data_IF_141724369397
#
_entry.id   IF_141724369397
#
_cell.length_a   1.000
_cell.length_b   1.000
_cell.length_c   1.000
_cell.angle_alpha   90.00
_cell.angle_beta   90.00
_cell.angle_gamma   90.00
#
_symmetry.space_group_name_H-M   'P 1'
#
loop_
_entity.id
_entity.type
_entity.pdbx_description
1 polymer ?
#
# COMPACT_ATOMS: atom_id res chain seq x y z
N UNK A 1 16.71 -5.63 -3.28
CA UNK A 1 16.01 -4.74 -2.47
C UNK A 1 14.65 -4.61 -3.02
N UNK A 2 13.99 -3.78 -2.11
CA UNK A 2 12.20 -3.48 -2.15
C UNK A 2 12.07 -1.73 -2.41
N UNK A 3 11.20 -2.11 -4.20
CA UNK A 3 11.20 -0.77 -4.26
C UNK A 3 9.52 -0.43 -5.04
N UNK A 4 8.54 1.26 -4.35
CA UNK A 4 8.05 1.37 -4.92
C UNK A 4 7.68 1.27 -6.56
N UNK A 5 8.73 1.64 -6.95
CA UNK A 5 8.34 1.70 -8.71
C UNK A 5 9.14 1.15 -9.68
N UNK A 6 8.95 0.87 -10.82
CA UNK A 6 10.03 -0.05 -11.47
C UNK A 6 11.64 0.75 -11.89
N UNK A 7 12.23 -0.16 -11.78
CA UNK A 7 13.78 0.29 -11.93
C UNK A 7 14.15 1.26 -13.01
N UNK A 8 15.30 1.88 -12.95
CA UNK A 8 15.84 2.53 -11.71
C UNK A 8 14.94 3.52 -10.97
N UNK A 9 15.30 3.27 -9.64
CA UNK A 9 14.24 3.67 -8.82
C UNK A 9 14.55 3.31 -6.97
N UNK A 10 14.41 4.73 -6.63
CA UNK A 10 14.89 4.34 -4.68
C UNK A 10 14.48 3.26 -4.34
N UNK A 11 15.46 2.40 -3.79
CA UNK A 11 14.98 1.56 -2.76
C UNK A 11 14.80 1.58 -1.44
N UNK A 12 13.77 1.54 -0.83
CA UNK A 12 13.09 1.09 0.29
C UNK A 12 14.52 0.63 1.16
N UNK A 13 14.24 1.13 2.70
CA UNK A 13 15.33 0.13 3.51
C UNK A 13 14.46 -1.08 4.15
N UNK A 14 15.18 -1.86 4.98
CA UNK A 14 14.10 -3.51 5.50
C UNK A 14 13.34 -2.21 6.33
N UNK A 15 11.89 -3.33 6.55
CA UNK A 15 10.91 -2.69 7.16
C UNK A 15 10.04 -4.23 7.77
N UNK A 16 9.05 -3.76 9.41
CA UNK A 16 8.36 -4.71 9.58
C UNK A 16 7.53 -4.09 8.43
N UNK A 17 7.32 -2.48 9.35
CA UNK A 17 5.57 -2.35 9.11
C UNK A 17 5.65 -0.30 8.22
N UNK A 18 4.99 -0.65 7.38
CA UNK A 18 5.16 1.16 6.30
C UNK A 18 3.93 1.12 6.24
N UNK A 19 3.79 2.40 6.19
CA UNK A 19 2.51 3.48 6.50
C UNK A 19 3.37 4.12 4.77
N UNK A 20 2.51 3.89 4.06
CA UNK A 20 2.66 5.01 2.72
C UNK A 20 1.56 5.52 2.36
N UNK A 21 1.73 6.79 1.98
CA UNK A 21 0.25 8.30 2.46
C UNK A 21 0.58 9.18 1.04
N UNK A 22 -0.64 9.82 0.39
CA UNK A 22 -0.27 10.70 -0.42
C UNK A 22 -0.65 10.09 -2.05
N UNK A 23 -0.78 10.98 -2.83
CA UNK A 23 -0.81 10.43 -4.52
C UNK A 23 0.48 9.48 -4.89
N UNK A 24 0.16 8.17 -4.23
CA UNK A 24 0.73 7.63 -5.12
C UNK A 24 0.41 6.89 -6.43
N UNK A 25 0.86 6.00 -7.41
CA UNK A 25 0.50 5.44 -8.66
C UNK A 25 -0.27 4.12 -8.42
N UNK A 26 -1.31 3.37 -9.05
CA UNK A 26 -1.79 2.64 -8.95
C UNK A 26 -1.07 1.09 -8.87
N UNK A 27 -0.03 0.97 -9.76
CA UNK A 27 0.65 -0.18 -10.06
C UNK A 27 1.42 0.03 -8.58
N UNK A 28 1.73 0.81 -7.73
CA UNK A 28 2.77 0.84 -6.96
C UNK A 28 2.80 -0.52 -6.34
N UNK A 29 1.79 -0.95 -5.27
CA UNK A 29 1.63 -2.21 -4.55
C UNK A 29 1.78 -3.74 -5.19
N UNK A 30 1.48 -3.11 -7.28
CA UNK A 30 2.13 -4.35 -7.64
C UNK A 30 3.57 -4.22 -7.58
N UNK A 31 4.49 -2.94 -8.07
CA UNK A 31 6.03 -3.01 -7.97
C UNK A 31 6.23 -3.36 -6.37
N UNK A 32 5.77 -3.29 -5.10
CA UNK A 32 6.10 -3.52 -4.17
C UNK A 32 5.94 -5.13 -3.80
N UNK A 33 4.85 -5.62 -4.45
CA UNK A 33 4.70 -7.09 -3.91
C UNK A 33 5.99 -7.79 -4.49
N UNK A 34 6.42 -7.49 -6.17
CA UNK A 34 7.44 -8.16 -7.38
C UNK A 34 8.84 -7.86 -6.46
N UNK A 35 9.52 -6.62 -6.13
CA UNK A 35 10.35 -6.29 -5.52
C UNK A 35 11.28 -7.32 -4.18
N UNK A 36 9.91 -7.19 -3.37
CA UNK A 36 10.08 -7.46 -2.20
C UNK A 36 10.44 -8.96 -2.30
N UNK A 37 9.19 -9.99 -3.25
CA UNK A 37 9.53 -11.36 -3.62
C UNK A 37 10.96 -11.86 -4.28
N UNK A 38 11.25 -10.96 -5.23
CA UNK A 38 12.15 -11.26 -5.63
C UNK A 38 13.49 -11.42 -5.20
N UNK A 39 13.67 -10.65 -3.97
CA UNK A 39 14.87 -10.83 -2.35
C UNK A 39 14.32 -12.12 -2.05
N UNK A 40 13.16 -12.54 -1.87
CA UNK A 40 13.04 -13.50 -0.76
C UNK A 40 12.22 -14.90 -1.61
N UNK A 41 12.73 -16.01 -2.22
CA UNK A 41 12.62 -16.91 -2.84
C UNK A 41 11.92 -17.78 -2.15
N UNK A 42 10.68 -18.56 -2.89
CA UNK A 42 10.12 -19.14 -1.99
C UNK A 42 8.79 -18.60 -1.08
N UNK A 43 8.58 -17.32 -1.16
CA UNK A 43 7.39 -17.12 -0.30
C UNK A 43 6.28 -16.39 -1.39
N UNK A 44 5.36 -16.08 -0.57
CA UNK A 44 4.23 -15.13 -1.58
C UNK A 44 4.07 -14.28 -0.68
N UNK A 45 3.23 -12.82 -1.20
CA UNK A 45 2.55 -11.55 -1.25
C UNK A 45 1.26 -11.86 -1.25
N UNK A 46 0.23 -10.91 -0.48
CA UNK A 46 -1.28 -10.92 -0.19
C UNK A 46 -1.17 -9.16 -0.16
N UNK A 47 -2.16 -9.02 -1.40
CA UNK A 47 -2.60 -7.62 -1.96
C UNK A 47 -3.88 -7.88 -1.31
N UNK A 48 -4.44 -6.97 -0.31
CA UNK A 48 -6.04 -6.76 -0.28
C UNK A 48 -6.36 -5.35 -0.49
N UNK A 49 -7.71 -4.85 -1.37
CA UNK A 49 -8.20 -4.40 -1.70
C UNK A 49 -9.62 -3.70 -2.13
N UNK A 50 -10.30 -2.75 -1.22
CA UNK A 50 -11.18 -2.50 -1.35
C UNK A 50 -12.72 -2.95 -2.34
N UNK A 51 -11.47 -2.72 -3.46
CA UNK A 51 -12.67 -3.06 -4.77
C UNK A 51 -11.91 -3.70 -6.27
N UNK A 52 -12.25 -4.46 -6.49
CA UNK A 52 -11.84 -4.84 -7.86
C UNK A 52 -11.61 -4.33 -8.69
N UNK A 53 -12.93 -3.68 -9.04
CA UNK A 53 -13.28 -2.83 -10.07
C UNK A 53 -12.67 -1.51 -9.79
N UNK A 54 -12.38 -0.68 -8.78
CA UNK A 54 -11.88 0.09 -8.70
C UNK A 54 -10.37 0.06 -9.10
N UNK A 55 -9.56 -0.85 -8.39
CA UNK A 55 -8.26 -1.58 -8.22
C UNK A 55 -7.88 -1.63 -9.58
N UNK A 56 -8.76 -2.04 -10.53
CA UNK A 56 -8.59 -2.89 -11.98
C UNK A 56 -8.59 -1.48 -13.02
N UNK A 57 -9.68 -0.91 -12.61
CA UNK A 57 -10.00 0.83 -13.41
C UNK A 57 -8.50 1.50 -13.53
N UNK A 58 -8.04 1.74 -12.15
CA UNK A 58 -7.12 2.61 -11.91
C UNK A 58 -5.55 2.26 -12.70
N UNK A 59 -5.38 0.84 -12.78
CA UNK A 59 -4.13 0.41 -13.15
C UNK A 59 -4.53 0.08 -14.87
N UNK A 60 -5.74 0.64 -15.35
CA UNK A 60 -6.05 0.83 -16.94
C UNK A 60 -5.68 1.89 -17.22
N UNK A 61 -6.36 2.93 -16.42
CA UNK A 61 -6.27 3.97 -15.89
C UNK A 61 -4.63 4.90 -16.52
N UNK A 62 -3.90 4.19 -15.17
CA UNK A 62 -2.01 4.50 -15.63
C UNK A 62 -1.74 4.39 -16.45
N UNK A 63 -1.89 2.98 -17.29
CA UNK A 63 -1.17 2.63 -18.25
C UNK A 63 0.07 2.37 -18.13
N UNK A 64 0.58 1.56 -17.20
CA UNK A 64 1.80 1.49 -16.58
C UNK A 64 2.54 0.54 -17.85
N UNK A 65 3.56 1.06 -18.34
CA UNK A 65 4.43 0.83 -19.29
C UNK A 65 5.21 -0.52 -19.02
N UNK A 66 5.96 -0.17 -17.55
CA UNK A 66 6.83 -1.38 -17.24
C UNK A 66 5.61 -3.14 -17.17
N UNK A 67 4.78 -3.23 -16.64
CA UNK A 67 4.01 -3.91 -16.05
C UNK A 67 3.29 -4.78 -17.72
N UNK A 68 3.34 -3.35 -18.60
CA UNK A 68 2.86 -4.41 -20.28
C UNK A 68 3.43 -4.47 -20.68
N UNK A 69 4.87 -4.34 -20.51
CA UNK A 69 6.02 -4.79 -21.07
C UNK A 69 6.56 -6.23 -20.45
N UNK A 70 6.94 -6.08 -19.14
CA UNK A 70 7.69 -6.73 -18.62
C UNK A 70 6.72 -8.43 -18.05
N UNK A 71 5.43 -7.64 -17.78
CA UNK A 71 4.69 -8.60 -16.97
C UNK A 71 4.14 -10.10 -17.72
N UNK A 72 4.86 -10.00 -18.82
CA UNK A 72 4.50 -11.26 -19.59
C UNK A 72 6.02 -12.77 -20.09
N UNK A 73 7.08 -11.50 -18.83
CA UNK A 73 8.12 -12.45 -19.11
C UNK A 73 7.71 -13.47 -17.90
N UNK A 74 8.56 -14.59 -18.44
CA UNK A 74 8.30 -15.81 -17.70
C UNK A 74 9.14 -15.82 -15.78
N UNK A 75 10.14 -14.52 -15.70
CA UNK A 75 10.39 -14.04 -14.66
C UNK A 75 9.45 -14.09 -13.53
N UNK A 76 8.82 -12.38 -14.59
CA UNK A 76 8.25 -11.02 -13.75
C UNK A 76 6.53 -12.40 -13.54
N UNK A 77 6.40 -13.03 -14.21
CA UNK A 77 4.87 -13.77 -14.55
C UNK A 77 4.94 -15.13 -13.19
N UNK A 78 6.18 -15.62 -13.16
CA UNK A 78 6.20 -16.53 -12.07
C UNK A 78 5.94 -15.72 -10.76
N UNK A 79 6.59 -14.50 -10.79
CA UNK A 79 6.34 -13.45 -9.06
C UNK A 79 5.17 -13.30 -9.00
N UNK A 80 4.93 -12.79 -10.13
CA UNK A 80 3.07 -11.91 -9.99
C UNK A 80 1.97 -13.64 -9.83
N UNK A 81 2.27 -14.68 -10.25
CA UNK A 81 1.64 -15.91 -9.80
C UNK A 81 2.13 -15.91 -8.19
N UNK A 82 2.77 -15.43 -7.48
CA UNK A 82 2.77 -15.77 -5.87
C UNK A 82 2.39 -14.50 -5.30
N UNK A 83 1.38 -13.46 -5.81
CA UNK A 83 0.98 -12.17 -5.50
C UNK A 83 -0.77 -12.99 -5.48
N UNK A 84 -1.09 -13.10 -4.39
CA UNK A 84 -2.54 -13.23 -4.41
C UNK A 84 -3.24 -11.96 -4.26
N UNK A 85 -4.48 -11.81 -4.34
CA UNK A 85 -5.20 -10.58 -4.32
C UNK A 85 -6.79 -10.94 -3.28
N UNK A 86 -7.07 -10.21 -2.69
CA UNK A 86 -8.30 -10.43 -1.95
C UNK A 86 -8.56 -9.36 -2.11
N UNK A 87 -10.28 -8.33 -2.00
CA UNK A 87 -11.03 -8.19 -2.63
C UNK A 87 -12.50 -7.63 -1.61
N UNK A 88 -11.98 -7.44 -0.30
CA UNK A 88 -13.46 -7.96 1.14
C UNK A 88 -13.78 -6.27 0.66
N UNK A 89 -15.12 -6.40 0.32
CA UNK A 89 -15.97 -4.98 -0.05
C UNK A 89 -16.77 -3.91 1.31
N UNK A 90 -16.24 -4.63 2.72
CA UNK A 90 -16.24 -3.65 3.61
C UNK A 90 -15.44 -4.22 4.58
N UNK A 91 -15.20 -2.99 5.79
CA UNK A 91 -14.28 -2.84 6.59
C UNK A 91 -14.34 -4.71 7.58
N UNK A 92 -15.83 -4.58 7.74
CA UNK A 92 -15.80 -6.21 8.50
C UNK A 92 -15.14 -7.17 7.82
N UNK A 93 -15.55 -7.20 6.71
CA UNK A 93 -15.39 -8.72 5.27
C UNK A 93 -13.39 -8.47 5.27
N UNK A 94 -13.39 -7.28 5.25
CA UNK A 94 -11.33 -7.38 6.04
C UNK A 94 -10.92 -8.08 7.32
N UNK A 95 -11.86 -7.31 8.18
CA UNK A 95 -11.15 -8.40 9.39
C UNK A 95 -11.55 -9.32 9.28
N UNK A 96 -12.90 -10.05 8.65
CA UNK A 96 -13.05 -11.31 8.91
C UNK A 96 -11.80 -11.79 8.29
N UNK A 97 -11.68 -11.38 6.92
CA UNK A 97 -10.45 -12.30 5.91
C UNK A 97 -9.29 -12.32 6.46
N UNK A 98 -8.77 -10.88 7.38
CA UNK A 98 -7.48 -11.05 8.18
C UNK A 98 -7.10 -11.96 9.13
N UNK A 99 -8.60 -12.22 10.21
CA UNK A 99 -8.63 -13.41 11.34
C UNK A 99 -8.66 -15.04 10.76
N UNK A 100 -9.05 -14.89 9.52
CA UNK A 100 -8.94 -16.00 8.63
C UNK A 100 -7.35 -17.00 8.28
N UNK A 101 -6.54 -15.57 7.98
CA UNK A 101 -5.66 -15.90 7.41
C UNK A 101 -4.68 -16.69 8.48
N UNK A 102 -4.76 -17.85 8.70
CA UNK A 102 -3.99 -18.83 10.09
C UNK A 102 -3.50 -20.02 9.08
N UNK A 103 -2.10 -19.95 9.56
CA UNK A 103 -1.37 -21.22 8.74
C UNK A 103 -1.19 -22.65 9.61
N UNK A 104 -1.41 -23.30 8.83
CA UNK A 104 -1.90 -24.50 9.18
C UNK A 104 -0.50 -25.07 10.19
N UNK A 105 -0.16 -25.54 11.26
CA UNK A 105 1.05 -26.77 11.88
C UNK A 105 1.62 -25.26 13.04
N UNK A 106 0.62 -24.22 13.40
CA UNK A 106 1.40 -23.43 14.44
C UNK A 106 0.12 -23.68 16.29
N UNK A 107 -0.93 -24.42 15.68
CA UNK A 107 -1.56 -24.56 16.82
C UNK A 107 -2.15 -25.65 17.17
N UNK A 108 -2.13 -26.27 18.56
CA UNK A 108 -2.19 -27.53 19.03
C UNK A 108 -3.82 -27.99 19.27
N UNK A 109 -4.70 -27.20 18.78
CA UNK A 109 -6.36 -26.82 19.08
C UNK A 109 -6.30 -27.48 17.80
N UNK A 110 -7.77 -28.11 18.01
CA UNK A 110 -8.33 -28.90 17.47
C UNK A 110 -8.87 -27.62 16.08
N UNK A 111 -8.32 -27.41 15.09
CA UNK A 111 -8.66 -26.54 13.68
C UNK A 111 -10.37 -26.80 13.67
N UNK A 112 -11.10 -25.74 14.17
CA UNK A 112 -12.07 -25.57 13.56
C UNK A 112 -11.77 -24.74 12.38
N UNK A 113 -12.25 -25.62 11.13
CA UNK A 113 -12.58 -25.69 9.82
C UNK A 113 -11.98 -23.97 9.41
N UNK A 114 -11.05 -23.34 8.78
CA UNK A 114 -10.92 -22.53 8.20
C UNK A 114 -10.72 -22.86 6.93
N UNK A 115 -11.93 -23.28 6.24
CA UNK A 115 -11.75 -23.67 4.80
C UNK A 115 -10.54 -23.29 3.63
N UNK A 116 -9.79 -22.42 4.05
CA UNK A 116 -8.32 -22.17 3.38
C UNK A 116 -7.50 -21.77 4.25
N UNK A 117 -6.92 -22.57 4.98
CA UNK A 117 -5.54 -22.62 5.84
C UNK A 117 -4.87 -22.17 4.38
N UNK A 118 -3.74 -20.92 4.98
CA UNK A 118 -2.38 -20.79 4.25
C UNK A 118 -1.21 -21.97 4.48
N UNK A 119 -0.68 -22.03 3.09
CA UNK A 119 0.12 -23.47 3.15
C UNK A 119 1.23 -22.66 3.80
N UNK A 120 1.69 -21.66 3.78
CA UNK A 120 2.63 -20.58 4.54
C UNK A 120 2.31 -19.33 4.67
N UNK A 121 3.09 -18.63 5.98
CA UNK A 121 2.65 -17.39 5.94
C UNK A 121 3.25 -16.28 5.12
N UNK A 122 2.35 -15.29 4.13
CA UNK A 122 3.19 -14.78 2.76
C UNK A 122 4.16 -13.94 3.55
N UNK A 123 5.27 -13.51 3.06
CA UNK A 123 6.70 -12.53 3.49
C UNK A 123 5.90 -11.03 3.71
N UNK A 124 4.91 -10.85 2.62
CA UNK A 124 4.41 -9.18 2.80
C UNK A 124 2.81 -9.43 2.53
N UNK A 125 1.95 -8.17 3.88
CA UNK A 125 0.81 -8.14 3.22
C UNK A 125 0.46 -6.20 3.02
N UNK A 126 -0.07 -6.44 1.87
CA UNK A 126 -0.51 -4.77 1.38
C UNK A 126 -1.50 -4.64 1.68
N UNK A 127 -2.09 -3.59 2.68
CA UNK A 127 -3.77 -2.91 2.34
C UNK A 127 -3.51 -1.47 1.47
N UNK A 128 -4.43 -1.97 0.36
CA UNK A 128 -4.24 -0.87 -0.70
C UNK A 128 -5.77 0.22 -0.25
N UNK A 129 -5.75 1.33 0.18
CA UNK A 129 -6.83 2.14 0.01
C UNK A 129 -7.71 2.10 1.01
N UNK A 130 -7.14 1.39 2.44
CA UNK A 130 -8.60 1.27 3.43
C UNK A 130 -9.68 2.38 3.72
N UNK A 131 -8.83 3.72 3.40
CA UNK A 131 -9.51 4.97 3.96
C UNK A 131 -11.05 4.81 3.09
N UNK A 132 -10.92 4.09 1.80
CA UNK A 132 -12.40 4.39 0.98
C UNK A 132 -13.81 3.41 1.43
N UNK A 133 -13.20 2.67 2.61
CA UNK A 133 -14.31 1.90 3.47
C UNK A 133 -14.77 3.30 4.32
N UNK A 134 -14.00 4.18 4.49
CA UNK A 134 -14.91 5.19 6.01
C UNK A 134 -15.14 6.27 5.07
N UNK A 135 -15.24 6.80 3.85
CA UNK A 135 -15.04 8.29 3.49
C UNK A 135 -16.44 8.34 3.55
N UNK A 136 -17.18 6.79 2.68
CA UNK A 136 -19.05 7.35 2.15
C UNK A 136 -19.66 6.32 3.48
N UNK A 137 -19.38 6.41 4.93
CA UNK A 137 -19.61 5.35 5.71
C UNK A 137 -19.93 6.56 7.03
N UNK A 138 -21.21 7.15 7.10
CA UNK A 138 -21.35 8.11 8.19
C UNK A 138 -21.53 7.57 9.57
N UNK A 139 -21.24 6.32 10.03
CA UNK A 139 -20.96 5.78 11.06
C UNK A 139 -19.09 5.36 11.54
N UNK A 140 -18.30 5.67 10.05
CA UNK A 140 -17.00 5.76 10.44
C UNK A 140 -16.66 6.53 11.64
N UNK A 141 -15.70 5.77 12.56
CA UNK A 141 -15.18 6.50 13.02
C UNK A 141 -13.20 6.36 13.36
N UNK A 142 -12.82 7.07 13.97
CA UNK A 142 -11.13 7.08 14.16
C UNK A 142 -11.06 6.00 14.37
N UNK A 143 -11.46 5.52 15.86
CA UNK A 143 -11.40 3.97 16.38
C UNK A 143 -11.56 2.61 15.23
N UNK A 144 -12.49 2.61 14.19
CA UNK A 144 -12.88 1.85 13.59
C UNK A 144 -12.01 1.94 12.08
N UNK A 145 -11.23 2.58 11.90
CA UNK A 145 -9.57 2.82 10.88
C UNK A 145 -8.71 2.04 11.30
N UNK A 146 -8.42 2.79 12.25
CA UNK A 146 -7.63 1.93 13.60
C UNK A 146 -7.77 0.45 13.99
N UNK A 147 -8.90 0.02 14.23
CA UNK A 147 -9.08 -1.05 14.26
C UNK A 147 -9.10 -1.99 13.66
N UNK A 148 -8.95 -1.44 12.13
CA UNK A 148 -8.55 -2.62 10.75
C UNK A 148 -7.42 -2.47 10.76
N UNK A 149 -6.37 -1.35 11.10
CA UNK A 149 -4.77 -1.35 11.24
C UNK A 149 -4.68 -2.04 12.36
N UNK A 150 -5.26 -2.29 13.35
CA UNK A 150 -4.38 -3.31 14.61
C UNK A 150 -4.80 -4.35 14.24
N UNK A 151 -5.61 -5.49 13.99
CA UNK A 151 -6.19 -6.38 13.16
C UNK A 151 -5.30 -6.84 11.94
N UNK A 152 -4.57 -6.31 11.43
CA UNK A 152 -3.80 -6.40 10.20
C UNK A 152 -2.74 -6.81 10.97
N UNK A 153 -1.99 -5.94 12.20
CA UNK A 153 -0.80 -6.24 12.95
C UNK A 153 -0.65 -7.34 13.82
N UNK A 154 -2.09 -7.54 14.25
CA UNK A 154 -2.39 -8.67 14.94
C UNK A 154 -2.37 -9.93 14.34
N UNK A 155 -2.62 -10.00 12.85
CA UNK A 155 -2.59 -10.86 11.60
C UNK A 155 -1.17 -11.11 11.40
N UNK A 156 -0.26 -10.17 11.69
CA UNK A 156 1.22 -10.35 11.27
C UNK A 156 1.81 -11.13 12.19
N UNK A 157 1.42 -10.45 13.29
CA UNK A 157 2.38 -11.37 14.84
C UNK A 157 1.36 -12.75 15.00
N UNK A 158 -0.08 -13.02 14.96
CA UNK A 158 -0.13 -14.04 14.85
C UNK A 158 0.57 -15.21 13.82
N UNK A 159 1.34 -15.09 13.08
CA UNK A 159 2.42 -15.81 12.22
C UNK A 159 3.69 -15.97 12.72
N UNK A 160 4.05 -15.66 13.91
CA UNK A 160 5.15 -16.15 15.12
C UNK A 160 6.18 -15.57 14.87
N UNK A 161 7.68 -16.30 14.47
CA UNK A 161 8.61 -16.09 14.33
C UNK A 161 8.93 -15.65 12.56
N UNK A 162 8.13 -15.98 11.58
CA UNK A 162 7.88 -15.41 10.65
C UNK A 162 7.89 -13.75 10.07
N UNK A 163 8.73 -13.66 9.47
CA UNK A 163 9.30 -12.02 9.31
C UNK A 163 8.36 -11.58 8.00
N UNK A 164 6.63 -11.61 8.10
CA UNK A 164 5.99 -11.02 7.94
C UNK A 164 5.96 -9.39 7.96
N UNK A 165 5.97 -8.98 6.41
CA UNK A 165 6.01 -7.86 6.35
C UNK A 165 4.76 -6.91 6.58
N UNK A 166 3.89 -5.57 7.06
CA UNK A 166 2.48 -4.94 6.68
C UNK A 166 2.74 -3.67 5.98
N UNK A 167 2.40 -3.34 4.78
CA UNK A 167 2.56 -2.46 4.50
C UNK A 167 0.96 -1.94 3.95
N UNK A 168 0.59 -0.41 4.55
CA UNK A 168 -0.43 0.10 4.10
C UNK A 168 -0.25 1.17 3.34
N UNK A 169 -0.76 1.33 2.32
CA UNK A 169 -1.00 1.79 1.37
C UNK A 169 -2.00 2.79 1.55
N UNK A 170 -2.44 4.23 1.58
CA UNK A 170 -3.43 4.76 1.55
C UNK A 170 -3.40 6.43 0.76
N UNK A 171 -3.35 6.94 -0.31
CA UNK A 171 -3.51 8.12 -1.01
C UNK A 171 -4.64 8.71 -0.05
N UNK A 172 -5.46 8.99 0.49
CA UNK A 172 -6.76 9.57 1.16
C UNK A 172 -6.50 9.66 2.68
N UNK A 173 -5.56 9.15 3.15
CA UNK A 173 -5.40 8.93 4.28
C UNK A 173 -4.76 10.62 5.41
N UNK A 174 -4.01 11.23 4.40
CA UNK A 174 -3.97 12.45 4.81
C UNK A 174 -4.69 13.38 4.87
N UNK A 175 -5.79 13.36 4.37
CA UNK A 175 -6.91 13.58 4.31
C UNK A 175 -8.18 13.23 4.61
N UNK A 176 -8.48 12.06 5.08
CA UNK A 176 -9.43 11.37 6.16
C UNK A 176 -9.40 11.82 6.97
N UNK A 177 -10.58 12.83 7.81
CA UNK A 177 -10.81 13.24 8.83
C UNK A 177 -12.29 12.62 9.15
N UNK A 178 -11.58 11.80 10.66
CA UNK A 178 -12.97 11.01 11.03
C UNK A 178 -13.61 11.64 12.74
N UNK A 179 -14.31 11.51 13.10
CA UNK A 179 -14.77 11.46 14.78
C UNK A 179 -13.87 10.36 15.78
N UNK A 180 -13.69 10.94 16.73
CA UNK A 180 -13.55 10.18 17.89
C UNK A 180 -14.24 8.96 18.70
N UNK A 181 -15.81 9.46 18.48
CA UNK A 181 -16.68 8.57 18.70
C UNK A 181 -18.05 9.02 18.10
N UNK A 182 -19.14 7.75 18.06
CA UNK A 182 -20.24 7.88 17.19
C UNK A 182 -20.83 9.13 18.08
N UNK A 183 -21.22 9.96 17.14
CA UNK A 183 -22.38 11.48 17.53
C UNK A 183 -23.37 10.80 18.04
N UNK A 184 -23.84 11.16 19.69
CA UNK A 184 -25.69 10.59 19.79
C UNK A 184 -26.18 11.80 18.45
N UNK A 185 -26.86 10.67 18.04
CA UNK A 185 -27.92 11.41 16.92
C UNK A 185 -28.73 12.65 17.00
N UNK A 186 -28.96 13.02 18.12
CA UNK A 186 -29.85 14.38 18.44
C UNK A 186 -29.32 15.21 19.72
N UNK A 187 -28.18 16.48 19.14
CA UNK A 187 -28.03 16.60 20.31
C UNK A 187 -26.39 17.71 20.25
N UNK A 188 -26.09 18.60 19.09
CA UNK A 188 -26.33 19.62 19.05
C UNK A 188 -24.30 19.95 19.36
N UNK A 189 -23.35 18.95 19.79
CA UNK A 189 -22.19 19.07 19.77
C UNK A 189 -21.34 18.75 18.55
N UNK A 190 -20.94 19.88 17.96
CA UNK A 190 -19.95 19.53 16.71
C UNK A 190 -18.43 18.74 17.60
N UNK A 191 -18.43 17.31 16.37
CA UNK A 191 -17.25 17.00 17.24
C UNK A 191 -16.25 17.19 16.50
N UNK A 192 -14.84 17.44 16.99
CA UNK A 192 -13.77 17.81 16.53
C UNK A 192 -13.22 16.84 15.77
N UNK A 193 -13.43 16.70 14.48
CA UNK A 193 -12.28 15.69 13.71
C UNK A 193 -11.32 15.48 13.45
N UNK A 194 -10.43 14.02 13.60
CA UNK A 194 -9.16 13.97 14.07
C UNK A 194 -8.33 13.72 12.52
N UNK A 195 -7.71 13.67 11.97
CA UNK A 195 -6.94 13.17 10.67
C UNK A 195 -6.48 11.86 11.49
N UNK A 196 -6.67 10.77 10.52
CA UNK A 196 -6.81 10.01 10.51
C UNK A 196 -5.00 9.13 10.65
N UNK A 197 -4.44 10.04 10.03
CA UNK A 197 -2.73 10.03 9.54
C UNK A 197 -2.13 9.89 10.80
N UNK A 198 -2.62 10.81 11.76
CA UNK A 198 -1.32 11.85 12.70
C UNK A 198 -1.54 10.46 13.81
N UNK A 199 -2.77 9.65 13.78
CA UNK A 199 -2.87 8.47 14.84
C UNK A 199 -1.97 7.08 14.40
N UNK A 200 -2.40 6.54 13.17
CA UNK A 200 -2.07 5.79 12.11
C UNK A 200 -0.70 5.57 12.46
N UNK A 201 0.12 6.83 11.26
CA UNK A 201 1.46 6.77 12.51
C UNK A 201 2.72 6.27 13.03
N UNK A 202 1.32 5.89 14.09
CA UNK A 202 2.17 5.68 15.48
C UNK A 202 2.16 4.02 15.00
N UNK A 203 1.43 3.52 14.66
CA UNK A 203 1.30 2.04 14.76
C UNK A 203 2.77 1.42 13.24
N UNK A 204 3.59 2.09 13.13
CA UNK A 204 4.48 2.27 11.64
C UNK A 204 5.81 2.42 12.74
N UNK A 205 6.47 1.61 12.01
CA UNK A 205 8.04 2.13 11.78
C UNK A 205 8.57 2.99 10.62
N UNK A 206 8.20 2.47 9.51
CA UNK A 206 8.37 3.69 8.37
C UNK A 206 7.20 4.45 7.74
N UNK A 207 7.43 5.74 8.23
CA UNK A 207 6.32 6.53 6.98
C UNK A 207 7.13 6.90 5.74
N UNK A 208 6.18 6.90 4.60
CA UNK A 208 6.35 7.55 3.26
C UNK A 208 5.12 8.31 2.93
N UNK A 209 5.46 9.64 2.83
CA UNK A 209 4.77 10.51 2.74
C UNK A 209 5.03 11.14 1.28
N UNK A 210 4.19 10.95 0.19
CA UNK A 210 4.47 11.39 -1.04
C UNK A 210 3.45 12.95 -1.24
N UNK A 211 4.03 13.67 -1.78
CA UNK A 211 3.47 15.18 -2.05
C UNK A 211 3.63 15.32 -3.51
N UNK A 212 2.70 16.04 -4.25
CA UNK A 212 2.51 16.89 -5.58
C UNK A 212 2.95 17.95 -5.68
N UNK A 213 3.56 18.43 -6.36
CA UNK A 213 4.12 20.10 -6.37
C UNK A 213 3.01 20.39 -7.71
N UNK A 214 2.31 21.05 -6.82
CA UNK A 214 1.32 21.95 -7.17
C UNK A 214 1.50 23.47 -7.81
N UNK A 215 2.96 23.97 -8.09
CA UNK A 215 3.43 24.92 -8.57
C UNK A 215 3.88 24.42 -9.66
N UNK A 216 3.71 23.56 -10.62
CA UNK A 216 4.32 22.60 -12.12
C UNK A 216 2.82 23.61 -12.93
N UNK A 217 2.90 24.27 -13.71
CA UNK A 217 2.04 25.38 -14.20
C UNK A 217 1.45 24.42 -15.47
N UNK A 218 -0.24 24.91 -15.47
CA UNK A 218 -1.62 23.60 -16.16
C UNK A 218 -1.12 23.50 -17.48
N UNK A 219 -0.19 24.08 -18.51
CA UNK A 219 0.47 23.78 -19.54
C UNK A 219 1.55 23.08 -20.17
N UNK A 220 1.76 21.96 -18.98
CA UNK A 220 2.64 20.36 -19.03
C UNK A 220 2.37 19.10 -18.58
N UNK A 221 2.23 18.37 -19.51
CA UNK A 221 2.20 16.97 -18.95
C UNK A 221 2.66 16.09 -17.80
N UNK A 222 3.80 16.89 -17.30
CA UNK A 222 4.52 16.49 -15.83
C UNK A 222 4.17 17.35 -15.00
N UNK A 223 4.05 15.87 -13.94
CA UNK A 223 3.62 15.93 -12.84
C UNK A 223 4.77 15.65 -11.54
N UNK A 224 5.34 16.74 -11.08
CA UNK A 224 6.55 16.55 -10.14
C UNK A 224 6.36 15.91 -8.71
N UNK A 225 6.26 15.17 -8.26
CA UNK A 225 6.26 14.45 -7.21
C UNK A 225 7.61 14.37 -6.34
N UNK A 226 7.31 14.42 -4.77
CA UNK A 226 8.02 14.00 -4.20
C UNK A 226 7.66 12.44 -2.65
N UNK A 227 8.68 11.67 -2.15
CA UNK A 227 8.56 10.75 -1.26
C UNK A 227 9.57 11.51 -0.57
N UNK A 228 8.52 11.40 0.66
CA UNK A 228 9.40 11.63 2.31
C UNK A 228 9.34 10.29 2.86
N UNK A 229 10.65 10.02 3.27
CA UNK A 229 10.36 8.47 4.12
C UNK A 229 11.14 8.93 5.33
N UNK A 230 10.31 8.48 6.25
CA UNK A 230 10.95 8.81 7.90
C UNK A 230 10.56 7.53 8.75
N UNK A 231 11.52 7.50 9.55
CA UNK A 231 11.54 6.29 10.83
C UNK A 231 10.84 7.11 11.91
N UNK A 232 10.24 6.49 12.59
CA UNK A 232 9.13 7.12 13.59
C UNK A 232 10.40 7.17 15.22
N UNK A 233 10.57 6.28 15.17
CA UNK A 233 11.16 5.87 16.28
C UNK A 233 13.20 6.68 16.77
N UNK A 234 13.12 7.21 15.73
CA UNK A 234 15.02 7.33 15.15
C UNK A 234 15.38 8.47 16.23
N UNK A 235 16.31 8.23 16.60
CA UNK A 235 16.83 9.10 17.64
C UNK A 235 16.98 10.61 17.26
N UNK A 236 17.53 10.69 16.50
CA UNK A 236 17.49 11.59 15.49
C UNK A 236 16.44 11.48 13.53
N UNK A 237 14.98 12.06 13.42
CA UNK A 237 14.82 11.54 12.40
C UNK A 237 15.32 12.30 11.23
N UNK A 238 15.97 11.23 10.66
CA UNK A 238 16.66 11.20 9.14
C UNK A 238 15.74 11.14 7.99
N UNK A 239 15.18 11.82 7.43
CA UNK A 239 14.22 12.07 6.38
C UNK A 239 14.65 11.90 5.27
N UNK A 240 14.90 10.80 4.25
CA UNK A 240 14.89 10.60 3.11
C UNK A 240 14.18 10.81 2.20
N UNK A 241 14.72 11.69 1.50
CA UNK A 241 13.67 12.58 0.24
C UNK A 241 13.91 12.11 -1.45
N UNK A 242 13.10 11.80 -1.70
CA UNK A 242 13.35 11.78 -3.39
C UNK A 242 12.36 12.07 -3.97
N UNK A 243 12.97 12.43 -5.48
CA UNK A 243 11.83 13.44 -5.93
C UNK A 243 11.57 12.38 -7.95
N UNK A 244 10.20 12.48 -8.34
CA UNK A 244 10.95 12.30 -9.81
C UNK A 244 9.50 12.85 -10.28
N UNK A 245 9.87 12.85 -11.87
CA UNK A 245 8.57 13.44 -12.37
C UNK A 245 8.08 12.57 -13.25
N UNK A 246 6.45 12.39 -13.21
CA UNK A 246 5.71 11.42 -13.92
C UNK A 246 5.08 12.14 -15.25
N UNK A 247 5.67 11.68 -16.40
CA UNK A 247 5.65 12.50 -18.09
C UNK A 247 4.68 10.81 -18.44
N UNK A 248 3.52 11.45 -19.00
CA UNK A 248 3.01 10.96 -20.26
C UNK A 248 3.81 11.12 -21.91
N UNK A 249 4.33 9.72 -21.75
CA UNK A 249 5.12 9.19 -22.93
C UNK A 249 3.94 9.30 -23.90
N UNK A 250 4.26 10.25 -24.69
CA UNK A 250 3.56 10.63 -26.13
C UNK A 250 5.00 10.31 -26.97
N UNK A 251 6.10 9.90 -26.56
CA UNK A 251 7.11 9.38 -27.79
C UNK A 251 7.39 8.23 -27.23
N UNK A 252 7.60 7.13 -28.19
CA UNK A 252 7.97 6.33 -28.09
C UNK A 252 9.20 5.72 -27.66
N UNK A 253 9.06 4.92 -26.54
CA UNK A 253 10.35 4.11 -26.42
C UNK A 253 10.93 2.98 -27.50
N UNK A 254 11.83 2.38 -27.58
CA UNK A 254 12.15 1.53 -28.37
C UNK A 254 11.73 0.13 -28.83
N UNK A 255 10.50 -0.23 -27.55
CA UNK A 255 10.47 -1.32 -27.59
C UNK A 255 8.56 -1.70 -27.85
N UNK A 256 7.99 -0.57 -27.56
CA UNK A 256 6.58 -0.48 -27.49
C UNK A 256 6.29 0.78 -28.37
N UNK A 257 5.13 0.88 -28.88
CA UNK A 257 4.19 1.57 -29.38
C UNK A 257 3.40 2.44 -28.05
N UNK A 258 2.93 1.70 -27.78
CA UNK A 258 1.66 2.76 -26.33
C UNK A 258 2.07 3.66 -26.09
N UNK A 259 1.64 4.70 -25.84
CA UNK A 259 1.53 5.58 -24.92
C UNK A 259 1.12 5.07 -22.98
N UNK A 260 1.94 5.53 -22.35
CA UNK A 260 2.00 5.36 -20.76
C UNK A 260 3.03 6.19 -19.93
N UNK A 261 2.93 5.76 -18.96
CA UNK A 261 3.23 6.49 -17.85
C UNK A 261 5.05 6.04 -17.23
N UNK A 262 5.60 7.46 -17.61
CA UNK A 262 6.98 6.96 -17.40
C UNK A 262 7.68 7.81 -15.88
N UNK A 263 8.46 7.44 -15.46
CA UNK A 263 8.97 7.91 -14.17
C UNK A 263 10.73 8.61 -14.55
N UNK A 264 10.60 9.72 -14.07
CA UNK A 264 11.95 10.35 -14.37
C UNK A 264 12.61 10.82 -13.25
N UNK A 265 13.66 10.06 -12.96
CA UNK A 265 14.29 10.36 -11.79
C UNK A 265 15.34 11.34 -11.85
N UNK A 266 15.71 12.53 -11.41
CA UNK A 266 16.55 13.81 -11.30
C UNK A 266 17.88 12.53 -10.76
N UNK A 267 19.38 13.10 -11.37
CA UNK A 267 20.09 12.71 -11.25
C UNK A 267 21.05 12.73 -10.29
N UNK A 268 20.47 13.67 -8.84
CA UNK A 268 20.84 13.53 -7.57
C UNK A 268 19.80 12.92 -6.76
N UNK A 269 19.23 11.65 -7.09
CA UNK A 269 18.80 10.89 -6.67
C UNK A 269 19.70 9.38 -6.85
N UNK A 270 20.23 9.32 -7.81
CA UNK A 270 21.33 7.86 -7.53
C UNK A 270 22.35 8.05 -6.40
N UNK A 271 21.47 7.20 -5.08
CA UNK A 271 22.05 6.52 -3.82
C UNK A 271 22.34 5.38 -3.73
#
# INVERSE_FOLDING_TARGET
MTTLFPLPSPTLPDFTTLLVAGPLHASAPIHLCLSHLANRPGTTALLISPSRQTFLNSLIELSDDWINECGGFGAVSSLLAKVTSLYPPTPLHLAVALSMLKVAGHTDEPAFTAKVPLAAPPALIVLNEPSTFFVDEPSATLSSYLGVVTIALETIASFGTTTTALVVIDSRLHELKLPLVEGPGDGGRAYVPHLAFDLARQYFEWIALIEQDDAASEEQDHQSKSLTLTQVDAKAPEAVVWKWIEASAEQRRGFSERAGTTFLWPEDNAL
#
